data_IF_737375605989
#
_entry.id   IF_737375605989
#
_cell.length_a   1.000
_cell.length_b   1.000
_cell.length_c   1.000
_cell.angle_alpha   90.00
_cell.angle_beta   90.00
_cell.angle_gamma   90.00
#
_symmetry.space_group_name_H-M   'P 1'
#
loop_
_entity.id
_entity.type
_entity.pdbx_description
1 polymer ?
#
# COMPACT_ATOMS: atom_id res chain seq x y z
N UNK A 1 -5.05 41.01 -9.24
CA UNK A 1 -5.99 40.95 -7.77
C UNK A 1 -5.90 39.41 -7.00
N UNK A 2 -4.97 39.41 -6.47
CA UNK A 2 -5.14 37.93 -6.05
C UNK A 2 -6.05 36.78 -5.91
N UNK A 3 -6.40 36.01 -6.43
CA UNK A 3 -7.44 34.87 -6.21
C UNK A 3 -8.02 35.23 -4.74
N UNK A 4 -8.74 35.02 -4.28
CA UNK A 4 -9.27 34.92 -2.86
C UNK A 4 -9.02 32.93 -3.20
N UNK A 5 -8.65 32.81 -1.75
CA UNK A 5 -8.99 31.40 -1.21
C UNK A 5 -8.41 31.03 -0.03
N UNK A 6 -8.08 29.62 0.43
CA UNK A 6 -7.74 29.43 1.58
C UNK A 6 -6.97 27.70 1.62
N UNK A 7 -6.63 27.50 2.51
CA UNK A 7 -5.62 26.28 3.01
C UNK A 7 -6.39 25.11 3.68
N UNK A 8 -6.13 24.00 2.96
CA UNK A 8 -6.78 22.62 3.57
C UNK A 8 -5.80 22.35 3.90
N UNK A 9 -5.09 21.80 5.46
CA UNK A 9 -4.53 20.97 5.92
C UNK A 9 -5.18 19.85 6.53
N UNK A 10 -5.18 18.35 5.64
CA UNK A 10 -5.15 17.05 5.76
C UNK A 10 -4.58 16.41 6.58
N UNK A 11 -5.07 15.95 7.29
CA UNK A 11 -4.18 15.27 8.62
C UNK A 11 -4.63 13.43 8.49
N UNK A 12 -3.55 12.60 7.86
CA UNK A 12 -3.81 11.11 8.23
C UNK A 12 -3.09 10.99 9.63
N UNK A 13 -3.57 9.92 10.26
CA UNK A 13 -2.94 9.44 11.50
C UNK A 13 -3.09 7.67 11.14
N UNK A 14 -2.13 6.88 10.92
CA UNK A 14 -1.71 5.41 10.83
C UNK A 14 -0.48 4.96 11.65
N UNK A 15 -1.20 4.25 13.15
CA UNK A 15 -0.30 3.56 13.52
C UNK A 15 0.74 4.52 14.09
N UNK A 16 2.30 4.49 14.32
CA UNK A 16 2.76 4.89 14.77
C UNK A 16 3.22 6.31 13.72
N UNK A 17 2.71 6.38 12.36
CA UNK A 17 3.11 7.63 11.64
C UNK A 17 2.31 8.68 11.28
N UNK A 18 2.07 9.48 11.47
CA UNK A 18 1.31 10.43 11.17
C UNK A 18 1.94 11.50 9.66
N UNK A 19 1.05 11.70 9.21
CA UNK A 19 1.08 12.51 7.77
C UNK A 19 -0.02 13.83 7.60
N UNK A 20 0.72 15.14 7.06
CA UNK A 20 0.20 16.41 6.69
C UNK A 20 0.20 16.44 5.36
N UNK A 21 -0.43 17.34 4.75
CA UNK A 21 -0.43 17.47 3.52
C UNK A 21 -1.29 19.17 3.70
N UNK A 22 -0.62 20.44 3.32
CA UNK A 22 -1.43 21.59 3.19
C UNK A 22 -1.45 21.78 1.56
N UNK A 23 -2.71 22.13 1.23
CA UNK A 23 -2.65 22.80 -0.31
C UNK A 23 -3.58 23.78 -0.48
N UNK A 24 -3.59 24.51 -1.49
CA UNK A 24 -5.06 26.00 -1.46
C UNK A 24 -5.72 25.38 -2.07
N UNK A 25 -6.89 25.76 -1.80
CA UNK A 25 -7.82 25.46 -2.70
C UNK A 25 -8.69 27.43 -3.32
N UNK A 26 -8.98 27.45 -4.34
CA UNK A 26 -9.21 28.79 -4.75
C UNK A 26 -10.87 29.07 -4.77
N UNK A 27 -11.40 30.52 -4.46
CA UNK A 27 -12.85 30.33 -4.40
C UNK A 27 -13.09 30.79 -2.88
N UNK A 28 -13.71 31.36 -2.21
CA UNK A 28 -14.48 31.35 -1.07
C UNK A 28 -14.62 30.60 -0.18
N UNK A 29 -13.75 30.41 1.05
CA UNK A 29 -14.31 29.39 2.14
C UNK A 29 -15.90 28.68 1.92
N UNK A 30 -16.16 27.30 1.89
CA UNK A 30 -17.11 26.90 2.22
C UNK A 30 -17.70 26.57 3.36
N UNK A 31 -18.71 27.29 3.89
CA UNK A 31 -19.79 26.51 5.28
C UNK A 31 -19.60 25.02 6.01
N UNK A 32 -18.85 24.47 5.11
CA UNK A 32 -18.73 23.23 5.16
C UNK A 32 -17.62 22.35 4.27
N UNK A 33 -17.40 21.11 4.35
CA UNK A 33 -16.40 20.70 3.50
C UNK A 33 -16.87 20.15 2.08
N UNK A 34 -15.59 20.94 1.42
CA UNK A 34 -15.85 20.95 -0.16
C UNK A 34 -16.19 19.52 -0.28
N UNK A 35 -17.31 19.28 -1.73
CA UNK A 35 -17.48 17.96 -2.48
C UNK A 35 -16.55 17.80 -3.71
N UNK A 36 -15.87 16.41 -3.96
CA UNK A 36 -15.24 16.26 -4.88
C UNK A 36 -15.50 16.66 -6.53
N UNK A 37 -14.36 17.31 -7.00
CA UNK A 37 -14.53 17.70 -8.43
C UNK A 37 -14.07 17.03 -9.27
N UNK A 38 -14.46 16.96 -10.46
CA UNK A 38 -13.93 16.16 -11.44
C UNK A 38 -12.81 16.61 -11.98
N UNK A 39 -11.66 15.37 -12.37
CA UNK A 39 -10.52 15.62 -12.52
C UNK A 39 -10.26 14.77 -13.71
N UNK A 40 -9.04 15.22 -14.99
CA UNK A 40 -8.57 15.12 -16.14
C UNK A 40 -8.39 14.12 -16.65
N UNK A 41 -8.38 12.97 -17.46
CA UNK A 41 -7.83 11.54 -17.01
C UNK A 41 -6.46 10.90 -16.90
N UNK A 42 -5.64 12.06 -18.22
CA UNK A 42 -4.46 11.68 -17.61
C UNK A 42 -3.91 11.51 -16.62
N UNK A 43 -4.04 12.96 -15.94
CA UNK A 43 -3.27 12.81 -14.69
C UNK A 43 -4.08 12.61 -13.59
N UNK A 44 -5.18 11.75 -13.89
CA UNK A 44 -5.79 10.72 -12.94
C UNK A 44 -5.11 9.65 -12.70
N UNK A 45 -3.82 9.11 -13.80
CA UNK A 45 -3.65 8.00 -13.67
C UNK A 45 -2.38 7.97 -12.69
N UNK A 46 -1.58 9.16 -13.01
CA UNK A 46 0.05 9.64 -11.81
C UNK A 46 -0.67 9.74 -10.66
N UNK A 47 -2.25 10.24 -10.27
CA UNK A 47 -2.43 11.14 -9.18
C UNK A 47 -3.04 9.85 -8.26
N UNK A 48 -3.65 8.83 -9.08
CA UNK A 48 -4.19 7.69 -9.04
C UNK A 48 -3.12 6.30 -8.13
N UNK A 49 -2.13 6.24 -8.99
CA UNK A 49 -0.47 5.73 -9.09
C UNK A 49 0.24 6.23 -7.10
N UNK A 50 0.09 7.71 -7.36
CA UNK A 50 0.76 8.09 -6.00
C UNK A 50 0.30 8.26 -4.66
N UNK A 51 -1.76 8.27 -4.72
CA UNK A 51 -2.61 8.04 -3.82
C UNK A 51 -2.69 6.64 -3.35
N UNK A 52 -2.24 5.30 -4.52
CA UNK A 52 -2.46 4.24 -3.73
C UNK A 52 -0.71 3.69 -3.28
N UNK A 53 -0.13 4.57 -3.46
CA UNK A 53 1.12 4.34 -2.89
C UNK A 53 0.96 4.91 -1.45
N UNK A 54 0.45 5.98 -1.35
CA UNK A 54 0.03 6.37 -0.05
C UNK A 54 -0.98 5.40 0.83
N UNK A 55 -2.03 5.44 0.15
CA UNK A 55 -2.70 4.48 1.21
C UNK A 55 -2.10 2.90 1.31
N UNK A 56 -1.44 2.31 0.63
CA UNK A 56 -0.72 1.09 0.57
C UNK A 56 0.21 1.41 1.97
N UNK A 57 0.98 2.14 2.16
CA UNK A 57 1.73 2.58 3.31
C UNK A 57 1.06 2.94 4.46
N UNK A 58 -0.02 3.72 4.57
CA UNK A 58 -0.55 3.72 5.65
C UNK A 58 -1.39 2.60 5.97
N UNK A 59 -2.39 1.91 4.83
CA UNK A 59 -2.55 0.73 5.45
C UNK A 59 -1.46 -0.10 6.05
N UNK A 60 -0.27 -0.20 5.53
CA UNK A 60 0.75 -0.84 6.20
C UNK A 60 1.10 -0.41 7.80
N UNK A 61 1.41 0.60 7.97
CA UNK A 61 1.58 1.57 9.28
C UNK A 61 0.34 1.52 10.41
N UNK A 62 -1.09 0.91 9.45
CA UNK A 62 -2.05 0.98 10.66
C UNK A 62 -2.41 -0.40 11.25
N UNK A 63 -1.65 -1.66 10.48
CA UNK A 63 -2.13 -2.61 10.95
C UNK A 63 -0.69 -3.86 11.10
N UNK A 64 0.15 -3.54 11.06
CA UNK A 64 1.39 -4.29 10.54
C UNK A 64 2.70 -3.53 11.77
N UNK A 65 3.11 -4.62 12.63
CA UNK A 65 4.33 -4.16 13.37
C UNK A 65 5.60 -5.13 12.70
N UNK A 66 6.65 -5.07 13.52
CA UNK A 66 7.91 -5.32 12.93
C UNK A 66 7.72 -7.29 13.74
N UNK A 67 7.35 -7.39 14.36
CA UNK A 67 6.67 -8.84 14.25
C UNK A 67 6.00 -9.61 13.21
N UNK A 68 5.05 -8.86 12.73
CA UNK A 68 4.41 -9.45 11.18
C UNK A 68 5.63 -9.94 10.17
N UNK A 69 4.58 -10.42 8.98
CA UNK A 69 5.69 -10.95 7.87
C UNK A 69 5.43 -10.49 6.83
N UNK A 70 6.37 -10.75 6.05
CA UNK A 70 6.49 -10.38 4.39
C UNK A 70 6.69 -11.99 4.17
N UNK A 71 6.02 -12.39 3.28
CA UNK A 71 5.84 -13.51 2.51
C UNK A 71 6.38 -13.79 1.47
N UNK A 72 7.03 -14.64 0.82
CA UNK A 72 7.14 -15.11 -0.75
C UNK A 72 6.40 -16.53 -0.78
N UNK A 73 5.70 -16.46 -2.16
CA UNK A 73 4.96 -17.60 -2.73
C UNK A 73 5.30 -17.77 -3.70
N UNK A 74 5.81 -19.22 -3.82
CA UNK A 74 6.42 -19.53 -5.29
C UNK A 74 5.72 -20.41 -6.07
N UNK A 75 5.96 -20.81 -6.99
CA UNK A 75 4.83 -21.98 -7.56
C UNK A 75 6.03 -22.94 -8.14
N UNK A 76 5.31 -24.27 -7.82
CA UNK A 76 6.38 -25.59 -8.60
C UNK A 76 5.40 -25.57 -10.19
N UNK A 77 6.26 -26.40 -11.16
CA UNK A 77 5.86 -26.65 -12.04
C UNK A 77 4.05 -27.14 -11.79
N UNK A 78 4.15 -27.95 -10.97
CA UNK A 78 2.88 -28.70 -10.91
C UNK A 78 2.10 -27.56 -10.43
N UNK A 79 2.15 -26.83 -9.35
CA UNK A 79 1.84 -25.75 -9.38
C UNK A 79 1.01 -24.76 -9.90
N UNK A 80 1.91 -24.50 -10.71
CA UNK A 80 1.94 -23.35 -12.25
C UNK A 80 0.80 -23.99 -13.36
N UNK A 81 1.17 -25.64 -13.86
CA UNK A 81 0.56 -26.06 -13.84
C UNK A 81 -1.39 -26.29 -13.67
N UNK A 82 -1.71 -26.37 -12.56
CA UNK A 82 -2.75 -25.83 -11.98
C UNK A 82 -3.51 -24.90 -11.62
N UNK A 83 -2.90 -23.55 -11.97
CA UNK A 83 -2.90 -22.59 -12.41
C UNK A 83 -3.43 -22.35 -13.85
N UNK A 84 -2.28 -22.45 -14.73
CA UNK A 84 -2.92 -22.72 -16.32
C UNK A 84 -3.79 -23.57 -16.89
N UNK A 85 -4.53 -24.35 -16.21
CA UNK A 85 -5.47 -25.56 -16.34
C UNK A 85 -6.33 -24.54 -16.25
N UNK A 86 -6.59 -23.95 -15.02
CA UNK A 86 -7.54 -23.38 -14.35
C UNK A 86 -7.89 -22.11 -15.60
N UNK A 87 -6.99 -21.70 -16.03
CA UNK A 87 -7.13 -20.65 -16.76
C UNK A 87 -7.82 -21.47 -17.84
N UNK A 88 -7.03 -22.20 -18.81
CA UNK A 88 -7.61 -22.46 -19.81
C UNK A 88 -9.12 -23.08 -19.35
N UNK A 89 -9.60 -23.77 -18.52
CA UNK A 89 -11.06 -23.86 -18.06
C UNK A 89 -12.05 -23.35 -18.49
N UNK A 90 -11.36 -21.57 -17.89
CA UNK A 90 -12.29 -20.45 -17.60
C UNK A 90 -11.65 -19.78 -19.23
N UNK A 91 -11.69 -20.54 -20.15
CA UNK A 91 -11.32 -19.26 -21.11
C UNK A 91 -10.19 -18.48 -20.90
N UNK A 92 -9.36 -18.43 -20.34
CA UNK A 92 -7.98 -17.16 -20.22
C UNK A 92 -7.47 -17.43 -21.41
N UNK A 93 -6.85 -16.72 -22.26
CA UNK A 93 -5.37 -16.95 -23.27
C UNK A 93 -3.94 -17.09 -22.62
N UNK A 94 -4.08 -18.40 -21.73
CA UNK A 94 -2.84 -18.58 -20.78
C UNK A 94 -2.41 -19.19 -21.87
N UNK A 95 -2.44 -19.97 -23.13
CA UNK A 95 -1.75 -20.05 -24.01
C UNK A 95 -1.34 -19.11 -25.24
N UNK A 96 -1.66 -18.26 -25.02
CA UNK A 96 -1.56 -16.98 -26.53
C UNK A 96 0.06 -16.93 -26.50
N UNK A 97 -0.10 -16.81 -28.26
CA UNK A 97 1.79 -16.17 -28.68
C UNK A 97 1.49 -14.70 -28.60
N UNK A 98 0.73 -14.11 -27.76
CA UNK A 98 0.84 -12.81 -27.40
C UNK A 98 1.35 -13.00 -26.29
N UNK A 99 2.85 -12.44 -25.50
CA UNK A 99 2.83 -12.74 -24.60
C UNK A 99 2.68 -11.66 -23.60
N UNK A 100 2.06 -10.77 -23.73
CA UNK A 100 1.54 -9.59 -22.46
C UNK A 100 0.26 -10.28 -22.55
N UNK A 101 -0.80 -10.59 -23.43
CA UNK A 101 -2.39 -11.56 -23.25
C UNK A 101 -2.08 -12.17 -22.57
N UNK A 102 -0.84 -13.07 -22.91
CA UNK A 102 -0.52 -14.54 -22.04
C UNK A 102 -0.14 -14.19 -20.66
N UNK A 103 0.80 -13.62 -20.21
CA UNK A 103 1.06 -12.83 -18.81
C UNK A 103 -0.15 -12.54 -18.40
N UNK A 104 -1.05 -11.56 -18.69
CA UNK A 104 -2.22 -11.02 -17.72
C UNK A 104 -3.06 -12.35 -17.51
N UNK A 105 -3.44 -12.99 -18.43
CA UNK A 105 -4.31 -14.59 -18.22
C UNK A 105 -3.45 -15.07 -17.05
N UNK A 106 -2.30 -15.64 -16.80
CA UNK A 106 -1.57 -16.55 -15.89
C UNK A 106 -1.58 -15.83 -14.43
N UNK A 107 -1.37 -14.47 -14.81
CA UNK A 107 -1.72 -13.44 -13.14
C UNK A 107 -2.78 -13.68 -13.20
N UNK A 108 -3.83 -13.66 -13.57
CA UNK A 108 -5.26 -13.73 -13.26
C UNK A 108 -5.70 -15.08 -13.05
N UNK A 109 -5.29 -16.29 -13.12
CA UNK A 109 -5.44 -17.29 -12.76
C UNK A 109 -4.99 -17.40 -11.68
N UNK A 110 -3.37 -17.20 -11.43
CA UNK A 110 -2.51 -17.15 -10.08
C UNK A 110 -3.12 -16.78 -8.97
N UNK A 111 -3.90 -15.38 -9.19
CA UNK A 111 -4.71 -14.66 -8.29
C UNK A 111 -5.46 -15.03 -7.91
N UNK A 112 -6.35 -16.08 -8.61
CA UNK A 112 -7.63 -17.08 -8.14
C UNK A 112 -7.09 -18.36 -7.66
N UNK A 113 -6.36 -18.80 -8.18
CA UNK A 113 -5.65 -20.02 -6.74
C UNK A 113 -4.90 -19.27 -5.74
N UNK A 114 -4.46 -18.19 -5.91
CA UNK A 114 -4.56 -17.61 -4.28
C UNK A 114 -5.61 -17.38 -3.53
N UNK A 115 -6.57 -16.66 -3.71
CA UNK A 115 -7.53 -16.54 -2.91
C UNK A 115 -8.53 -17.91 -2.43
N UNK A 116 -8.45 -19.15 -3.36
CA UNK A 116 -8.25 -20.26 -2.97
C UNK A 116 -7.57 -20.58 -1.78
N UNK A 117 -6.33 -20.37 -1.80
CA UNK A 117 -5.14 -20.82 -0.59
C UNK A 117 -5.38 -19.82 0.18
N UNK A 118 -5.98 -18.56 0.66
CA UNK A 118 -5.98 -18.04 1.55
C UNK A 118 -7.33 -18.17 2.37
N UNK A 119 -8.43 -18.58 1.48
CA UNK A 119 -9.30 -19.62 2.11
C UNK A 119 -9.09 -20.91 3.19
N UNK A 120 -8.39 -21.60 2.29
CA UNK A 120 -7.97 -23.08 3.10
C UNK A 120 -6.84 -22.07 4.40
N UNK A 121 -5.95 -21.28 4.15
CA UNK A 121 -5.56 -20.67 5.58
C UNK A 121 -6.37 -20.22 6.33
N UNK A 122 -7.18 -19.02 6.00
CA UNK A 122 -8.43 -18.79 7.18
C UNK A 122 -8.96 -19.69 7.56
N UNK A 123 -9.63 -21.19 7.28
CA UNK A 123 -9.57 -22.07 8.04
C UNK A 123 -9.06 -22.83 8.91
N UNK A 124 -7.58 -22.55 8.70
CA UNK A 124 -6.53 -23.30 9.36
C UNK A 124 -6.18 -22.36 10.85
N UNK A 125 -6.08 -21.00 10.42
CA UNK A 125 -6.19 -20.52 11.64
C UNK A 125 -7.29 -20.18 12.17
N UNK A 126 -8.42 -20.43 11.99
CA UNK A 126 -9.89 -20.53 12.84
C UNK A 126 -9.87 -21.27 13.61
N UNK A 127 -8.95 -22.59 13.44
CA UNK A 127 -8.68 -23.64 14.63
C UNK A 127 -8.10 -23.58 15.57
N UNK A 128 -7.45 -22.44 15.70
CA UNK A 128 -6.46 -22.23 16.47
C UNK A 128 -7.31 -20.62 17.33
N UNK A 129 -8.29 -20.15 16.86
CA UNK A 129 -8.26 -18.40 17.15
C UNK A 129 -7.98 -17.29 16.43
N UNK A 130 -7.05 -17.99 15.34
CA UNK A 130 -6.43 -16.64 14.61
C UNK A 130 -7.04 -16.08 13.65
N UNK A 131 -6.69 -14.72 13.62
CA UNK A 131 -7.71 -14.42 12.75
C UNK A 131 -6.56 -13.55 11.56
N UNK A 132 -7.13 -14.21 10.22
CA UNK A 132 -5.73 -13.46 9.38
C UNK A 132 -5.86 -12.05 8.85
N UNK A 133 -4.92 -11.50 8.99
CA UNK A 133 -4.66 -10.05 8.46
C UNK A 133 -3.78 -10.04 7.19
N UNK A 134 -3.95 -9.88 6.08
CA UNK A 134 -3.29 -9.24 4.79
C UNK A 134 -3.64 -8.76 4.02
N UNK A 135 -1.91 -8.03 3.49
CA UNK A 135 -2.03 -6.89 2.20
C UNK A 135 -1.37 -8.11 0.82
N UNK A 136 -1.56 -8.61 -0.18
CA UNK A 136 -1.06 -8.98 -1.25
C UNK A 136 -0.96 -8.66 -2.51
N UNK A 137 0.25 -9.13 -3.51
CA UNK A 137 0.21 -8.54 -4.37
C UNK A 137 0.70 -9.84 -5.31
N UNK A 138 0.14 -10.37 -6.17
CA UNK A 138 0.70 -11.25 -7.62
C UNK A 138 1.31 -9.94 -8.73
N UNK A 139 2.64 -11.24 -8.91
CA UNK A 139 3.48 -10.12 -9.49
C UNK A 139 3.78 -11.83 -10.64
N UNK A 140 4.74 -11.31 -11.82
CA UNK A 140 5.21 -11.52 -12.31
C UNK A 140 6.73 -11.19 -13.21
N UNK A 141 7.32 -10.22 -12.25
CA UNK A 141 8.43 -9.19 -12.29
C UNK A 141 9.38 -9.45 -11.45
N UNK A 142 10.78 -9.72 -11.69
CA UNK A 142 11.62 -9.56 -10.84
C UNK A 142 11.63 -7.94 -10.34
N UNK A 143 11.86 -8.03 -8.79
CA UNK A 143 11.36 -6.38 -8.30
C UNK A 143 12.81 -5.67 -8.49
N UNK A 144 14.21 -6.27 -9.00
CA UNK A 144 15.41 -5.55 -9.39
C UNK A 144 15.84 -5.54 -10.47
N UNK A 145 15.57 -6.46 -11.16
CA UNK A 145 16.18 -6.62 -12.69
C UNK A 145 14.91 -6.02 -13.70
N UNK A 146 13.83 -6.13 -13.27
CA UNK A 146 12.67 -5.29 -13.87
C UNK A 146 11.97 -6.69 -15.13
N UNK A 147 12.54 -7.95 -15.20
CA UNK A 147 12.38 -8.45 -15.99
C UNK A 147 10.88 -9.70 -15.75
N UNK A 148 10.94 -10.60 -17.11
CA UNK A 148 9.58 -11.23 -16.45
C UNK A 148 10.16 -12.49 -16.04
N UNK A 149 9.56 -12.55 -15.20
CA UNK A 149 9.93 -13.91 -13.98
C UNK A 149 8.35 -14.91 -14.43
N UNK A 150 8.61 -16.02 -13.43
CA UNK A 150 7.31 -17.04 -12.73
C UNK A 150 6.62 -16.18 -12.07
N UNK A 151 5.11 -16.76 -12.36
CA UNK A 151 4.43 -15.89 -11.56
C UNK A 151 4.49 -15.96 -10.20
N UNK A 152 4.82 -15.11 -9.05
CA UNK A 152 4.38 -15.66 -7.70
C UNK A 152 3.95 -14.35 -6.93
N UNK A 153 3.49 -14.50 -5.62
CA UNK A 153 2.97 -13.81 -4.35
C UNK A 153 3.71 -12.89 -3.59
N UNK A 154 3.47 -11.46 -3.26
CA UNK A 154 4.48 -11.15 -2.16
C UNK A 154 3.27 -10.74 -1.00
N UNK A 155 3.25 -11.38 0.11
CA UNK A 155 2.39 -10.97 1.07
C UNK A 155 2.91 -10.33 2.46
N UNK A 156 1.95 -9.56 2.90
CA UNK A 156 1.99 -8.93 4.21
C UNK A 156 1.22 -9.33 5.14
N UNK A 157 1.40 -10.10 6.16
CA UNK A 157 0.36 -10.90 6.87
C UNK A 157 0.95 -11.20 8.30
N UNK A 158 0.09 -11.06 9.35
CA UNK A 158 -0.19 -11.05 10.93
C UNK A 158 0.81 -12.10 11.55
N UNK A 159 1.92 -12.32 12.10
CA UNK A 159 2.54 -13.04 12.95
C UNK A 159 1.93 -14.51 13.12
N UNK A 160 2.78 -15.36 13.39
CA UNK A 160 1.75 -16.70 13.23
C UNK A 160 1.30 -17.71 12.59
N UNK A 161 1.40 -16.70 11.77
CA UNK A 161 0.36 -17.52 10.12
C UNK A 161 1.49 -18.50 9.27
N UNK A 162 2.84 -18.63 9.67
CA UNK A 162 3.90 -18.71 9.12
C UNK A 162 3.71 -21.08 8.48
N UNK A 163 2.84 -21.65 9.81
CA UNK A 163 2.63 -22.83 9.48
C UNK A 163 1.57 -22.94 8.89
N UNK A 164 0.54 -21.93 8.87
CA UNK A 164 -0.84 -22.49 7.68
C UNK A 164 -0.38 -22.10 6.36
N UNK A 165 0.45 -21.37 6.42
CA UNK A 165 0.80 -21.17 4.94
C UNK A 165 1.58 -21.91 4.48
N UNK A 166 2.51 -22.82 5.25
CA UNK A 166 3.42 -24.22 4.70
C UNK A 166 2.56 -25.58 4.87
N UNK A 167 1.47 -24.90 5.67
CA UNK A 167 0.69 -26.58 4.92
C UNK A 167 -0.33 -26.42 3.83
N UNK A 168 -1.13 -25.41 3.97
CA UNK A 168 -2.01 -24.74 2.98
C UNK A 168 -1.04 -24.65 1.30
N UNK A 169 0.17 -24.11 1.30
CA UNK A 169 0.82 -24.00 0.43
C UNK A 169 1.52 -25.11 0.10
N UNK A 170 2.57 -25.45 0.69
CA UNK A 170 3.97 -25.98 -0.09
C UNK A 170 3.10 -27.31 0.35
N UNK A 171 3.05 -27.80 1.25
CA UNK A 171 2.58 -29.32 1.77
C UNK A 171 1.09 -29.49 0.95
N UNK A 172 0.14 -28.06 0.15
CA UNK A 172 -0.68 -28.47 -0.84
C UNK A 172 -0.02 -29.41 -2.11
N UNK A 173 1.08 -29.07 -1.92
CA UNK A 173 1.87 -29.01 -3.70
C UNK A 173 1.77 -28.03 -4.54
N UNK A 174 1.61 -26.38 -4.13
CA UNK A 174 1.59 -25.33 -4.58
C UNK A 174 3.14 -24.65 -5.33
N UNK A 175 3.83 -25.02 -4.28
CA UNK A 175 5.18 -24.14 -4.46
C UNK A 175 6.35 -23.98 -3.39
N UNK A 176 6.72 -23.42 -3.34
CA UNK A 176 7.61 -23.18 -1.80
C UNK A 176 6.99 -21.81 -0.95
N UNK A 177 6.96 -21.68 -0.12
CA UNK A 177 7.08 -20.53 1.04
C UNK A 177 8.09 -19.83 1.59
N UNK A 178 8.82 -18.39 1.63
CA UNK A 178 9.63 -18.09 2.47
C UNK A 178 8.94 -16.59 2.76
N UNK A 179 9.47 -16.49 4.05
CA UNK A 179 8.92 -15.16 5.31
C UNK A 179 10.44 -14.73 5.70
N UNK A 180 10.23 -13.37 6.17
CA UNK A 180 11.21 -12.88 6.67
C UNK A 180 10.33 -11.96 7.75
N UNK A 181 10.44 -11.20 9.00
CA UNK A 181 9.61 -10.66 10.12
C UNK A 181 10.09 -9.03 9.11
N UNK A 182 8.76 -8.47 9.13
CA UNK A 182 9.07 -6.83 9.31
C UNK A 182 10.47 -6.22 9.87
N UNK A 183 11.11 -5.55 9.19
CA UNK A 183 12.44 -4.86 9.82
C UNK A 183 11.65 -3.94 11.04
N UNK A 184 12.37 -4.28 12.14
CA UNK A 184 12.27 -3.43 13.66
C UNK A 184 12.85 -2.05 13.74
N UNK A 185 13.66 -1.54 12.32
CA UNK A 185 14.44 -0.58 12.28
C UNK A 185 13.95 0.32 11.49
N UNK A 186 13.11 -0.45 11.29
CA UNK A 186 12.05 1.04 9.76
C UNK A 186 10.28 0.80 10.04
N UNK A 187 10.59 1.96 11.45
CA UNK A 187 9.04 2.69 11.86
C UNK A 187 8.48 2.88 10.37
N UNK A 188 8.95 3.78 9.21
CA UNK A 188 8.43 4.14 8.17
C UNK A 188 8.96 2.97 7.27
N UNK A 189 7.26 2.79 6.81
CA UNK A 189 7.24 1.02 5.94
C UNK A 189 7.24 1.79 4.32
N UNK A 190 7.27 3.03 4.15
CA UNK A 190 6.81 3.66 2.72
C UNK A 190 7.68 3.07 1.51
N UNK A 191 9.33 2.37 2.13
CA UNK A 191 9.52 1.46 0.72
C UNK A 191 9.24 0.21 0.50
N UNK A 192 8.56 -0.96 1.64
CA UNK A 192 8.08 -1.52 1.57
C UNK A 192 6.56 -1.14 0.72
N UNK A 193 5.95 -0.11 0.69
CA UNK A 193 4.92 -0.13 0.12
C UNK A 193 4.98 0.24 -1.19
N UNK A 194 6.30 0.56 -2.04
CA UNK A 194 6.81 0.88 -2.98
C UNK A 194 7.37 -0.34 -3.51
N UNK A 195 8.28 -1.37 -2.93
CA UNK A 195 8.31 -2.43 -3.74
C UNK A 195 7.18 -3.50 -3.81
N UNK A 196 6.06 -3.17 -3.12
CA UNK A 196 5.17 -4.17 -3.84
C UNK A 196 4.11 -3.44 -4.49
N UNK A 197 4.73 -2.22 -4.86
CA UNK A 197 3.26 -1.68 -5.98
C UNK A 197 4.25 -1.48 -7.45
N UNK A 198 6.07 -1.89 -6.78
CA UNK A 198 6.68 -2.03 -8.30
C UNK A 198 6.63 -3.05 -9.08
N UNK A 199 6.29 -4.50 -8.31
CA UNK A 199 5.86 -5.89 -8.90
C UNK A 199 4.33 -5.28 -9.49
N UNK A 200 3.96 -4.18 -9.55
CA UNK A 200 2.64 -4.60 -10.60
C UNK A 200 2.56 -3.32 -11.53
N UNK A 201 3.40 -2.07 -11.84
CA UNK A 201 3.60 -1.50 -12.34
C UNK A 201 3.20 -1.50 -13.83
N UNK A 202 3.87 -2.68 -14.61
CA UNK A 202 3.15 -3.32 -15.91
C UNK A 202 2.04 -3.36 -16.68
N UNK A 203 1.14 -3.60 -15.09
CA UNK A 203 -0.05 -3.41 -15.61
C UNK A 203 -0.95 -1.90 -14.96
N UNK A 204 -0.80 -1.12 -15.72
CA UNK A 204 -1.57 0.16 -15.02
C UNK A 204 -3.10 0.02 -14.60
N UNK A 205 -3.63 -0.60 -15.11
CA UNK A 205 -5.51 -0.57 -14.65
C UNK A 205 -5.85 -1.36 -13.93
N UNK A 206 -4.55 -2.31 -13.85
CA UNK A 206 -4.56 -3.72 -12.71
C UNK A 206 -4.50 -2.94 -11.43
N UNK A 207 -5.70 -3.82 -10.48
CA UNK A 207 -5.96 -4.08 -9.10
C UNK A 207 -4.19 -3.73 -8.31
N UNK A 208 -3.77 -2.75 -8.33
CA UNK A 208 -2.45 -2.97 -7.56
C UNK A 208 -1.66 -3.45 -6.75
N UNK A 209 -3.03 -3.99 -5.46
CA UNK A 209 -2.80 -4.79 -4.54
C UNK A 209 -4.00 -5.13 -3.49
N UNK A 210 -4.56 -6.14 -3.00
CA UNK A 210 -5.25 -6.78 -2.36
C UNK A 210 -5.23 -6.74 -0.76
N UNK A 211 -5.99 -6.64 -0.27
CA UNK A 211 -6.14 -6.71 1.43
C UNK A 211 -7.46 -7.52 2.01
N UNK A 212 -7.13 -8.28 3.13
CA UNK A 212 -8.34 -8.64 3.85
C UNK A 212 -9.45 -8.06 4.48
N UNK A 213 -10.29 -7.90 4.91
CA UNK A 213 -11.59 -6.95 4.64
C UNK A 213 -11.57 -6.22 6.38
N UNK A 214 -10.73 -7.21 7.41
CA UNK A 214 -10.83 -6.44 8.60
C UNK A 214 -9.29 -5.41 8.99
N UNK A 215 -8.45 -5.12 7.76
CA UNK A 215 -8.04 -4.50 8.47
C UNK A 215 -8.19 -2.52 8.76
N UNK A 216 -7.65 -2.41 9.75
CA UNK A 216 -8.07 -0.65 10.25
C UNK A 216 -7.55 -0.34 9.21
N UNK A 217 -8.75 0.61 8.61
CA UNK A 217 -8.51 1.36 7.58
C UNK A 217 -8.07 2.95 7.98
N UNK A 218 -6.77 3.43 7.68
CA UNK A 218 -7.04 4.92 7.88
C UNK A 218 -7.71 6.10 7.54
N UNK A 219 -8.29 6.87 8.41
CA UNK A 219 -9.00 7.97 8.20
C UNK A 219 -8.45 9.38 8.03
N UNK A 220 -8.92 10.03 7.36
CA UNK A 220 -7.79 11.92 7.17
C UNK A 220 -9.11 12.63 8.00
N UNK A 221 -8.67 13.92 9.05
CA UNK A 221 -9.26 15.02 9.06
C UNK A 221 -8.68 16.36 8.48
N UNK A 222 -9.74 16.76 7.92
CA UNK A 222 -9.27 18.07 7.07
C UNK A 222 -9.38 19.60 8.02
N UNK A 223 -8.93 20.18 7.93
CA UNK A 223 -8.98 21.82 8.79
C UNK A 223 -8.54 22.93 7.55
N UNK A 224 -9.93 23.45 7.49
CA UNK A 224 -9.54 25.10 6.80
C UNK A 224 -8.51 25.70 7.28
N UNK A 225 -7.76 26.56 7.00
CA UNK A 225 -6.77 27.98 7.51
C UNK A 225 -6.85 28.78 6.64
N UNK A 226 -6.66 30.00 7.12
CA UNK A 226 -6.70 31.35 6.51
C UNK A 226 -5.30 31.45 6.14
N UNK A 227 -4.17 31.14 6.70
CA UNK A 227 -2.79 31.20 6.74
C UNK A 227 -1.81 30.52 6.04
N UNK A 228 -0.93 31.15 5.42
CA UNK A 228 0.12 30.09 4.44
C UNK A 228 1.09 29.77 5.85
N UNK A 229 0.97 29.60 6.91
CA UNK A 229 2.13 29.23 7.89
C UNK A 229 2.37 27.47 7.64
N UNK A 230 3.70 27.59 7.49
CA UNK A 230 4.55 26.29 7.03
C UNK A 230 4.16 24.94 8.29
N UNK A 231 3.72 23.58 7.37
CA UNK A 231 3.27 22.37 8.21
C UNK A 231 4.37 22.39 9.24
N UNK A 232 3.71 22.26 10.44
CA UNK A 232 4.31 21.69 11.82
C UNK A 232 4.09 20.20 12.14
N UNK A 233 5.22 19.60 12.82
CA UNK A 233 5.02 18.31 13.58
C UNK A 233 4.56 18.65 14.44
N UNK A 234 3.64 17.51 15.12
CA UNK A 234 3.04 18.05 16.34
C UNK A 234 3.78 18.15 18.03
N UNK A 235 3.81 18.88 18.57
CA UNK A 235 4.76 18.99 19.50
C UNK A 235 4.84 17.16 20.37
N UNK A 236 5.88 17.16 20.27
CA UNK A 236 6.10 15.60 21.04
C UNK A 236 6.55 14.91 19.81
N UNK A 237 5.88 15.26 18.38
CA UNK A 237 6.44 14.64 17.50
C UNK A 237 8.08 14.74 17.00
N UNK A 238 8.44 13.33 15.84
CA UNK A 238 9.61 13.42 15.44
C UNK A 238 9.25 13.40 13.51
N UNK A 239 9.54 14.52 13.16
CA UNK A 239 9.73 14.90 11.61
C UNK A 239 10.64 13.59 10.90
N UNK A 240 10.11 12.44 10.11
CA UNK A 240 10.54 11.26 9.22
C UNK A 240 11.32 12.52 7.83
N UNK A 241 10.26 13.14 6.92
CA UNK A 241 10.28 13.42 5.67
C UNK A 241 9.20 14.42 5.39
N UNK A 242 9.73 15.84 4.73
CA UNK A 242 9.47 16.85 4.46
C UNK A 242 9.72 17.01 2.88
N UNK A 243 8.46 17.54 2.15
CA UNK A 243 8.44 17.78 0.79
C UNK A 243 7.53 19.05 0.28
N UNK A 244 8.26 20.02 -0.06
CA UNK A 244 7.52 21.33 -0.68
C UNK A 244 7.39 19.97 -2.30
N UNK A 245 6.07 20.69 -3.10
CA UNK A 245 5.67 19.96 -4.56
C UNK A 245 5.99 21.59 -4.94
N UNK A 246 6.89 21.67 -5.80
CA UNK A 246 6.63 22.39 -7.47
C UNK A 246 5.01 22.50 -8.05
N UNK A 247 4.25 23.57 -7.93
CA UNK A 247 3.49 24.09 -8.66
C UNK A 247 3.79 23.71 -10.31
N UNK A 248 3.42 22.37 -10.83
CA UNK A 248 3.68 22.63 -12.17
C UNK A 248 2.21 22.44 -13.26
N UNK A 249 1.67 23.12 -12.20
CA UNK A 249 0.01 23.39 -13.49
C UNK A 249 0.38 24.76 -14.12
N UNK A 250 1.28 24.88 -14.63
CA UNK A 250 1.05 26.40 -15.45
C UNK A 250 0.43 27.16 -15.38
N UNK A 251 -0.04 27.40 -14.30
CA UNK A 251 -1.43 28.27 -13.89
C UNK A 251 -0.39 29.45 -13.43
N UNK A 252 -1.10 30.61 -14.02
CA UNK A 252 -0.01 31.99 -13.94
C UNK A 252 0.14 32.51 -12.33
N UNK A 253 1.27 32.95 -12.47
CA UNK A 253 2.31 33.67 -11.68
C UNK A 253 1.52 33.68 -10.39
N UNK A 254 0.62 33.64 -9.64
CA UNK A 254 0.05 33.90 -8.53
C UNK A 254 -0.55 32.44 -7.70
N UNK A 255 -0.29 31.73 -8.26
CA UNK A 255 -0.12 30.72 -7.91
C UNK A 255 1.00 29.94 -7.33
N UNK A 256 2.71 30.62 -7.94
CA UNK A 256 3.60 29.81 -7.90
C UNK A 256 4.34 30.19 -6.66
N UNK A 257 3.55 30.93 -5.89
CA UNK A 257 4.23 31.13 -4.49
C UNK A 257 3.59 30.38 -3.32
N UNK A 258 2.39 29.68 -3.64
CA UNK A 258 1.44 28.94 -2.98
C UNK A 258 1.51 27.52 -3.14
N UNK A 259 2.88 26.85 -2.56
CA UNK A 259 3.50 25.33 -2.79
C UNK A 259 2.92 24.65 -2.02
N UNK A 260 2.39 23.22 -1.86
CA UNK A 260 1.72 22.06 -1.65
C UNK A 260 2.94 21.85 -0.77
N UNK A 261 2.52 21.50 0.70
CA UNK A 261 3.63 20.81 1.35
C UNK A 261 2.89 19.20 1.93
N UNK A 262 3.91 18.87 2.06
CA UNK A 262 4.21 17.75 3.29
C UNK A 262 4.42 17.34 4.01
N UNK A 263 4.53 16.82 5.10
CA UNK A 263 5.18 15.77 6.25
C UNK A 263 4.61 14.90 6.58
N UNK A 264 5.53 13.71 6.72
CA UNK A 264 5.25 12.71 7.44
C UNK A 264 6.16 12.93 9.02
N UNK A 265 5.82 12.25 9.84
CA UNK A 265 6.55 11.65 11.40
C UNK A 265 5.95 10.91 11.68
N UNK A 266 6.25 10.70 12.98
CA UNK A 266 6.68 9.47 14.15
C UNK A 266 5.56 10.36 15.25
N UNK A 267 4.59 10.25 15.58
CA UNK A 267 3.57 10.52 16.26
C UNK A 267 3.87 10.57 17.75
N UNK A 268 3.45 11.73 18.52
CA UNK A 268 4.14 11.70 19.76
C UNK A 268 3.69 10.66 20.56
N UNK A 269 2.58 9.77 20.68
CA UNK A 269 1.92 8.59 21.18
C UNK A 269 2.94 7.44 21.10
N UNK A 270 3.64 7.37 19.75
CA UNK A 270 4.95 6.43 19.78
C UNK A 270 5.78 6.68 19.94
N UNK A 271 6.41 7.99 20.00
CA UNK A 271 7.64 7.98 20.77
C UNK A 271 7.59 7.75 22.37
N UNK A 272 6.85 8.21 22.97
CA UNK A 272 6.39 7.75 24.45
C UNK A 272 6.92 5.99 24.99
N UNK A 273 5.79 5.28 23.72
CA UNK A 273 5.49 4.72 24.16
C UNK A 273 7.28 3.20 24.02
N UNK A 274 7.97 3.87 22.70
CA UNK A 274 9.32 3.76 22.01
C UNK A 274 10.23 3.71 23.46
N UNK A 275 10.26 5.30 24.40
CA UNK A 275 11.00 5.54 25.31
C UNK A 275 10.82 4.71 26.07
N UNK A 276 9.48 4.35 26.44
CA UNK A 276 8.96 3.58 27.59
C UNK A 276 9.50 1.83 28.02
N UNK A 277 9.45 1.27 26.15
CA UNK A 277 10.28 0.29 25.95
C UNK A 277 11.38 0.23 26.16
N UNK A 278 12.73 1.33 25.68
CA UNK A 278 13.65 1.18 25.88
C UNK A 278 14.20 1.16 27.42
N UNK A 279 13.03 2.12 28.39
CA UNK A 279 13.84 2.13 29.69
C UNK A 279 13.26 0.82 30.73
N UNK A 280 12.47 -0.33 30.36
CA UNK A 280 11.70 -1.42 30.28
C UNK A 280 13.10 -2.94 29.99
N UNK A 281 13.92 -2.23 29.28
CA UNK A 281 14.99 -3.27 28.65
C UNK A 281 16.15 -2.78 29.24
N UNK A 282 16.42 -1.99 29.59
CA UNK A 282 17.75 -1.96 30.13
C UNK A 282 17.99 -1.82 32.25
#
# INVERSE_FOLDING_TARGET
>A
MAKEGYYVIRTWEAGDIGEKTKFFVPGKKPDGIPSRRQKNAIRKQEQNEYSALKMLARLIHANFTAKDLLLGLDYSDEGLERVLSWGRKNGLPVDSTDETLRNDAIREAAAHELDIALRRVKRELDKSGLELKGIYVTSDMDGVTGEIVRVHHHLIVNAGTEEAFLKCWEKFGLGGVSWEHLWENQIDRTRLAEYLLEQVRRVPDAKKYRSTRNLVRPIHKDRIVSTDNELMVPKGGKLIFRQEYENKMGLQSDFQNRRPQYIRYITPKALRRMEAEREKGA
#
